data_IF_220112742852
#
_entry.id   IF_220112742852
#
_cell.length_a   1.000
_cell.length_b   1.000
_cell.length_c   1.000
_cell.angle_alpha   90.00
_cell.angle_beta   90.00
_cell.angle_gamma   90.00
#
_symmetry.space_group_name_H-M   'P 1'
#
loop_
_entity.id
_entity.type
_entity.pdbx_description
1 polymer ?
#
# COMPACT_ATOMS: atom_id res chain seq x y z
N UNK A 1 9.15 38.13 -1.10
CA UNK A 1 9.99 36.34 -1.78
C UNK A 1 9.93 35.97 -0.41
N UNK A 2 8.81 34.72 -0.21
CA UNK A 2 8.83 34.40 0.67
C UNK A 2 8.72 32.59 0.41
N UNK A 3 9.59 31.79 0.25
CA UNK A 3 9.98 30.36 0.17
C UNK A 3 8.66 30.00 0.89
N UNK A 4 7.60 29.43 0.73
CA UNK A 4 6.27 28.85 1.05
C UNK A 4 6.60 26.93 0.67
N UNK A 5 7.62 26.71 1.13
CA UNK A 5 7.93 25.20 1.57
C UNK A 5 6.43 24.46 0.41
N UNK A 6 6.89 24.36 -1.06
CA UNK A 6 6.03 23.29 -1.40
C UNK A 6 6.24 21.70 -1.35
N UNK A 7 6.35 21.15 -0.07
CA UNK A 7 6.56 20.00 0.32
C UNK A 7 5.98 19.52 1.38
N UNK A 8 4.98 19.96 2.27
CA UNK A 8 4.21 19.04 2.78
C UNK A 8 2.29 19.09 2.55
N UNK A 9 2.01 19.96 1.38
CA UNK A 9 0.43 20.29 1.34
C UNK A 9 0.11 19.27 0.12
N UNK A 10 1.21 17.92 -0.39
CA UNK A 10 0.41 17.48 -1.21
C UNK A 10 0.66 15.62 -0.82
N UNK A 11 0.70 15.60 0.72
CA UNK A 11 0.23 14.24 1.25
C UNK A 11 -1.44 14.62 1.10
N UNK A 12 -2.07 13.88 0.18
CA UNK A 12 -3.40 13.45 0.68
C UNK A 12 -3.73 13.10 1.39
N UNK A 13 -4.58 14.07 3.07
CA UNK A 13 -4.89 13.42 3.86
C UNK A 13 -5.38 11.94 3.74
N UNK A 14 -5.86 11.79 2.70
CA UNK A 14 -6.27 10.21 2.13
C UNK A 14 -5.48 9.00 1.95
N UNK A 15 -3.91 9.40 2.00
CA UNK A 15 -3.26 8.61 1.03
C UNK A 15 -2.77 7.69 2.65
N UNK A 16 -2.49 8.75 3.66
CA UNK A 16 -2.14 7.98 4.67
C UNK A 16 -3.19 6.94 5.65
N UNK A 17 -4.34 7.32 5.82
CA UNK A 17 -5.27 6.85 5.63
C UNK A 17 -5.85 5.54 4.79
N UNK A 18 -5.40 5.85 3.31
CA UNK A 18 -5.92 4.31 2.89
C UNK A 18 -4.65 3.54 2.94
N UNK A 19 -3.31 4.19 3.10
CA UNK A 19 -2.27 2.60 3.33
C UNK A 19 -2.58 1.77 5.03
N UNK A 20 -3.28 2.88 5.37
CA UNK A 20 -4.26 1.82 6.94
C UNK A 20 -4.91 1.02 6.47
N UNK A 21 -5.92 1.80 5.94
CA UNK A 21 -7.08 0.69 5.10
C UNK A 21 -6.54 -0.38 4.24
N UNK A 22 -5.74 -0.15 3.70
CA UNK A 22 -5.21 -1.86 2.65
C UNK A 22 -4.28 -2.51 3.67
N UNK A 23 -3.32 -1.92 4.88
CA UNK A 23 -3.13 -2.45 5.75
C UNK A 23 -3.97 -3.62 6.07
N UNK A 24 -4.78 -3.05 6.80
CA UNK A 24 -6.19 -4.11 7.28
C UNK A 24 -6.57 -4.79 6.16
N UNK A 25 -7.49 -4.63 5.19
CA UNK A 25 -7.32 -5.68 4.30
C UNK A 25 -6.37 -6.41 3.97
N UNK A 26 -5.42 -5.82 3.35
CA UNK A 26 -4.50 -7.00 3.20
C UNK A 26 -4.16 -8.36 4.85
N UNK A 27 -4.14 -7.76 5.66
CA UNK A 27 -4.40 -8.74 7.08
C UNK A 27 -5.19 -9.85 6.73
N UNK A 28 -6.61 -9.00 6.42
CA UNK A 28 -7.83 -10.00 6.21
C UNK A 28 -8.20 -10.50 5.03
N UNK A 29 -6.77 -10.69 4.31
CA UNK A 29 -6.76 -11.76 3.09
C UNK A 29 -6.36 -11.28 1.48
N UNK A 30 -7.26 -9.71 1.55
CA UNK A 30 -7.11 -8.97 -0.03
C UNK A 30 -6.12 -8.80 -0.26
N UNK A 31 -5.49 -10.03 -1.14
CA UNK A 31 -4.06 -9.57 -2.57
C UNK A 31 -4.14 -8.32 -2.96
N UNK A 32 -5.64 -7.91 -3.58
CA UNK A 32 -5.28 -6.30 -3.75
C UNK A 32 -4.84 -5.83 -3.07
N UNK A 33 -5.33 -5.19 -1.82
CA UNK A 33 -4.89 -4.17 -0.94
C UNK A 33 -3.49 -4.43 -0.99
N UNK A 34 -2.74 -5.36 -0.58
CA UNK A 34 -1.42 -5.69 -0.78
C UNK A 34 -0.55 -5.05 -1.87
N UNK A 35 -1.37 -5.13 -2.52
CA UNK A 35 -0.78 -4.87 -4.06
C UNK A 35 -0.72 -3.12 -4.16
N UNK A 36 -2.01 -2.49 -3.91
CA UNK A 36 -2.21 -1.09 -3.28
C UNK A 36 -1.30 -0.31 -2.56
N UNK A 37 -0.84 -1.36 -1.32
CA UNK A 37 0.45 -0.57 -0.80
C UNK A 37 1.36 -0.71 -1.30
N UNK A 38 1.53 -1.36 -1.95
CA UNK A 38 3.17 -2.09 -2.88
C UNK A 38 3.48 -0.51 -3.83
N UNK A 39 2.10 0.04 -4.40
CA UNK A 39 1.83 0.86 -5.31
C UNK A 39 2.40 2.35 -4.22
N UNK A 40 1.68 2.48 -3.15
CA UNK A 40 1.81 3.70 -2.49
C UNK A 40 3.22 3.65 -1.85
N UNK A 41 3.81 2.69 -1.40
CA UNK A 41 5.21 2.74 -1.26
C UNK A 41 6.12 3.05 -2.36
N UNK A 42 5.74 2.58 -3.79
CA UNK A 42 6.67 2.99 -4.95
C UNK A 42 6.46 4.38 -5.17
N UNK A 43 5.14 5.44 -5.07
CA UNK A 43 4.98 6.25 -4.98
C UNK A 43 5.16 7.21 -4.23
N UNK A 44 5.15 7.14 -3.18
CA UNK A 44 5.89 8.19 -1.86
C UNK A 44 4.22 8.64 -1.17
N UNK A 45 3.67 7.86 -1.65
CA UNK A 45 1.46 8.64 -1.72
C UNK A 45 1.16 7.92 0.26
N UNK A 46 1.47 9.16 0.91
CA UNK A 46 0.88 8.33 2.03
C UNK A 46 2.32 8.00 3.19
N UNK A 47 3.00 7.71 2.78
CA UNK A 47 3.83 6.77 3.34
C UNK A 47 5.64 7.47 2.54
N UNK A 48 6.47 7.28 2.80
CA UNK A 48 7.61 7.97 1.90
C UNK A 48 8.32 6.64 1.34
N UNK A 49 8.70 6.80 -0.20
CA UNK A 49 8.76 5.86 -0.83
C UNK A 49 9.86 5.12 -0.13
N UNK A 50 10.11 3.79 -0.33
CA UNK A 50 10.22 2.85 -0.20
C UNK A 50 10.14 1.27 -0.72
N UNK A 51 10.81 1.08 -2.17
CA UNK A 51 11.38 0.02 -2.42
C UNK A 51 11.44 -1.20 -1.90
N UNK A 52 11.77 -1.62 -1.04
CA UNK A 52 12.28 -2.97 0.01
C UNK A 52 10.53 -2.89 0.27
N UNK A 53 10.05 -1.95 1.13
CA UNK A 53 8.73 -2.43 1.39
C UNK A 53 7.61 -2.18 0.40
N UNK A 54 7.66 -2.01 -0.97
CA UNK A 54 7.03 -2.02 -1.81
C UNK A 54 7.34 -3.46 -2.47
N UNK A 55 8.70 -4.20 -2.60
CA UNK A 55 8.75 -5.39 -2.96
C UNK A 55 7.82 -6.64 -2.19
N UNK A 56 7.92 -6.32 -0.49
CA UNK A 56 7.76 -6.99 0.31
C UNK A 56 6.37 -6.95 -0.08
N UNK A 57 5.49 -6.29 -0.49
CA UNK A 57 3.71 -6.36 -0.10
C UNK A 57 3.32 -6.60 -1.30
N UNK A 58 3.95 -6.69 -2.30
CA UNK A 58 3.83 -7.30 -3.30
C UNK A 58 3.88 -8.67 -3.43
N UNK A 59 4.95 -9.09 -2.66
CA UNK A 59 5.03 -10.46 -2.76
C UNK A 59 3.92 -11.17 -1.85
N UNK A 60 3.49 -10.40 -0.87
CA UNK A 60 2.82 -10.78 0.23
C UNK A 60 1.31 -10.70 -0.63
N UNK A 61 0.98 -9.66 -1.61
CA UNK A 61 -0.04 -10.12 -2.12
C UNK A 61 -0.27 -11.18 -2.99
N UNK A 62 0.58 -11.01 -3.71
CA UNK A 62 0.30 -12.93 -4.51
C UNK A 62 0.30 -14.25 -4.03
N UNK A 63 0.77 -13.94 -2.31
CA UNK A 63 0.92 -15.22 -1.68
C UNK A 63 -0.76 -15.35 -1.14
N UNK A 64 -1.37 -14.30 -0.50
CA UNK A 64 -2.89 -14.28 -0.45
C UNK A 64 -3.72 -14.11 -1.72
N UNK A 65 -3.24 -14.27 -2.92
CA UNK A 65 -4.10 -14.48 -3.95
C UNK A 65 -3.99 -15.99 -4.21
N UNK A 66 -2.89 -16.51 -3.67
CA UNK A 66 -2.84 -17.94 -4.13
C UNK A 66 -3.40 -18.48 -2.60
N UNK A 67 -3.26 -18.35 -1.66
CA UNK A 67 -4.16 -18.48 -0.98
C UNK A 67 -5.33 -18.55 -0.84
N UNK A 68 -6.48 -17.17 -1.42
CA UNK A 68 -7.75 -17.48 -1.67
C UNK A 68 -8.09 -18.28 -2.54
N UNK A 69 -7.34 -18.52 -3.56
CA UNK A 69 -7.87 -19.53 -4.87
C UNK A 69 -7.88 -20.41 -4.03
N UNK A 70 -7.00 -21.19 -3.45
CA UNK A 70 -6.95 -22.61 -3.33
C UNK A 70 -8.34 -22.91 -1.88
N UNK A 71 -8.71 -22.14 -1.10
CA UNK A 71 -10.02 -21.62 -0.52
C UNK A 71 -11.30 -21.60 -1.00
N UNK A 72 -11.17 -20.83 -2.00
CA UNK A 72 -12.02 -21.31 -3.20
C UNK A 72 -12.32 -22.65 -3.98
N UNK A 73 -11.47 -23.06 -3.56
CA UNK A 73 -11.47 -25.09 -4.26
C UNK A 73 -12.04 -25.94 -3.20
N UNK A 74 -12.00 -25.82 -2.61
CA UNK A 74 -12.65 -27.01 -1.47
C UNK A 74 -14.30 -26.90 -0.97
#
# INVERSE_FOLDING_TARGET
MGDTIYLGANLVPDAVAAVRYFLQAAEAGHAEAANELGVMYLTGEGAPPDEAASAYWFQKGRELEVLKQMEDSN
#
